data_IF_849654488822
#
_entry.id   IF_849654488822
#
_cell.length_a   1.000
_cell.length_b   1.000
_cell.length_c   1.000
_cell.angle_alpha   90.00
_cell.angle_beta   90.00
_cell.angle_gamma   90.00
#
_symmetry.space_group_name_H-M   'P 1'
#
loop_
_entity.id
_entity.type
_entity.pdbx_description
1 polymer ?
#
# COMPACT_ATOMS: atom_id res chain seq x y z
N UNK A 1 41.98 57.92 -27.32
CA UNK A 1 41.39 56.65 -27.18
C UNK A 1 40.59 56.78 -26.49
N UNK A 2 38.85 56.53 -26.53
CA UNK A 2 37.79 56.40 -25.74
C UNK A 2 37.66 55.22 -25.49
N UNK A 3 37.75 54.53 -24.35
CA UNK A 3 37.58 53.21 -24.13
C UNK A 3 36.06 53.55 -23.40
N UNK A 4 34.91 52.72 -23.84
CA UNK A 4 33.62 52.26 -24.30
C UNK A 4 33.49 51.55 -23.05
N UNK A 5 33.04 51.63 -21.73
CA UNK A 5 32.91 51.19 -20.45
C UNK A 5 31.59 50.15 -20.58
N UNK A 6 31.59 49.06 -20.92
CA UNK A 6 30.91 48.31 -21.13
C UNK A 6 29.92 48.22 -19.78
N UNK A 7 28.58 48.65 -20.29
CA UNK A 7 27.15 48.57 -19.24
C UNK A 7 27.17 47.12 -18.43
N UNK A 8 27.66 47.14 -17.33
CA UNK A 8 27.51 46.12 -16.55
C UNK A 8 25.77 45.89 -16.08
N UNK A 9 25.29 45.39 -16.31
CA UNK A 9 23.49 45.05 -16.21
C UNK A 9 24.00 44.66 -14.68
N UNK A 10 23.46 45.74 -14.02
CA UNK A 10 23.21 45.85 -12.65
C UNK A 10 22.59 45.08 -11.96
N UNK A 11 22.97 43.94 -11.03
CA UNK A 11 21.74 43.21 -9.96
C UNK A 11 20.24 44.02 -10.16
N UNK A 12 19.20 43.31 -10.69
CA UNK A 12 17.85 43.67 -10.19
C UNK A 12 17.41 42.69 -9.21
N UNK A 13 17.66 43.46 -8.23
CA UNK A 13 16.96 43.06 -7.01
C UNK A 13 15.29 42.29 -7.08
N UNK A 14 14.93 41.33 -6.86
CA UNK A 14 14.11 40.30 -6.56
C UNK A 14 13.74 41.27 -4.97
N UNK A 15 12.17 41.58 -4.80
CA UNK A 15 11.80 42.20 -3.68
C UNK A 15 11.13 40.77 -3.27
N UNK A 16 11.49 39.90 -3.04
CA UNK A 16 11.09 38.39 -2.60
C UNK A 16 11.93 37.87 -0.92
N UNK A 17 11.24 38.35 -0.20
CA UNK A 17 11.87 37.93 1.07
C UNK A 17 11.93 36.58 1.11
N UNK A 18 12.98 35.73 1.22
CA UNK A 18 13.06 34.54 1.41
C UNK A 18 13.97 34.01 3.17
N UNK A 19 13.27 33.04 3.55
CA UNK A 19 13.81 32.71 4.77
C UNK A 19 14.40 31.46 5.13
N UNK A 20 15.87 31.72 5.68
CA UNK A 20 16.37 30.71 5.54
C UNK A 20 16.05 29.61 7.08
N UNK A 21 15.41 28.80 6.95
CA UNK A 21 15.54 27.68 7.93
C UNK A 21 15.16 28.63 10.05
N UNK A 22 15.53 27.76 10.70
CA UNK A 22 15.87 28.86 12.15
C UNK A 22 17.04 28.29 12.95
N UNK A 23 17.83 29.21 13.94
CA UNK A 23 19.04 29.28 14.00
C UNK A 23 19.19 27.76 15.22
N UNK A 24 17.69 27.33 15.54
CA UNK A 24 17.62 25.96 16.53
C UNK A 24 17.58 24.73 15.80
N UNK A 25 17.31 24.76 14.15
CA UNK A 25 17.92 23.78 13.61
C UNK A 25 19.34 23.67 12.96
N UNK A 26 19.47 22.22 12.56
CA UNK A 26 20.97 21.96 12.19
C UNK A 26 20.94 22.57 10.54
N UNK A 27 21.79 23.50 10.54
CA UNK A 27 22.00 24.02 9.11
C UNK A 27 22.00 22.96 7.02
N UNK A 28 21.88 21.91 7.88
CA UNK A 28 21.65 20.97 6.82
C UNK A 28 19.73 20.94 6.48
N UNK A 29 19.23 20.65 7.09
CA UNK A 29 17.82 20.75 6.95
C UNK A 29 17.28 22.47 6.78
N UNK A 30 18.11 23.25 6.63
CA UNK A 30 17.47 25.00 6.20
C UNK A 30 17.65 24.97 4.56
N UNK A 31 16.32 24.73 4.20
CA UNK A 31 15.47 24.66 2.88
C UNK A 31 15.14 26.50 2.42
N UNK A 32 15.55 26.64 1.32
CA UNK A 32 15.20 27.86 0.83
C UNK A 32 13.58 27.66 0.51
N UNK A 33 13.00 29.48 1.59
CA UNK A 33 11.62 28.65 1.50
C UNK A 33 11.18 30.63 1.29
N UNK A 34 9.58 31.45 0.88
CA UNK A 34 9.38 31.75 0.25
C UNK A 34 8.90 32.65 1.89
N UNK A 35 8.85 33.75 2.35
CA UNK A 35 8.50 34.64 3.88
C UNK A 35 6.87 33.91 3.98
N UNK A 36 6.08 33.78 3.19
CA UNK A 36 4.72 33.59 3.64
C UNK A 36 4.48 32.55 3.65
N UNK A 37 5.67 31.27 3.37
CA UNK A 37 5.36 29.96 4.12
C UNK A 37 6.26 29.87 5.57
N UNK A 38 4.72 29.01 6.24
CA UNK A 38 5.50 28.91 7.97
C UNK A 38 6.74 27.81 7.62
N UNK A 39 7.12 28.17 8.92
CA UNK A 39 8.20 26.87 9.30
C UNK A 39 7.55 25.42 9.95
N UNK A 40 7.46 24.65 9.14
CA UNK A 40 7.12 23.33 9.60
C UNK A 40 8.04 22.90 10.92
N UNK A 41 7.79 22.85 12.04
CA UNK A 41 8.70 22.17 13.11
C UNK A 41 8.74 20.67 13.08
N UNK A 42 10.27 20.39 12.71
CA UNK A 42 10.70 18.95 13.21
C UNK A 42 9.34 17.45 13.92
N UNK A 43 9.49 18.47 15.08
CA UNK A 43 8.56 17.97 15.85
C UNK A 43 6.95 17.53 15.62
N UNK A 44 6.39 18.52 14.67
CA UNK A 44 5.28 18.57 14.00
C UNK A 44 4.99 17.74 12.85
N UNK A 45 6.16 17.31 12.20
CA UNK A 45 6.35 16.69 10.83
C UNK A 45 6.48 15.40 12.07
N UNK A 46 7.20 15.07 12.56
CA UNK A 46 6.97 13.67 13.69
C UNK A 46 6.05 13.07 13.75
N UNK A 47 5.15 14.04 15.10
CA UNK A 47 3.80 14.01 14.66
C UNK A 47 2.67 13.56 14.09
N UNK A 48 2.97 13.97 12.43
CA UNK A 48 1.97 14.19 11.30
C UNK A 48 2.30 12.57 11.06
N UNK A 49 3.79 12.20 10.80
CA UNK A 49 4.15 11.18 10.34
C UNK A 49 3.76 9.68 11.50
N UNK A 50 2.86 8.77 10.35
CA UNK A 50 2.37 8.04 11.14
C UNK A 50 4.04 7.06 12.05
N UNK A 51 3.21 6.83 13.25
CA UNK A 51 4.17 6.20 14.11
C UNK A 51 5.21 4.98 13.74
N UNK A 52 6.13 5.10 13.48
CA UNK A 52 6.85 3.53 13.57
C UNK A 52 6.31 2.05 13.61
N UNK A 53 5.49 2.48 14.56
CA UNK A 53 4.47 1.45 15.20
C UNK A 53 3.62 0.87 14.52
N UNK A 54 2.92 1.80 13.90
CA UNK A 54 1.83 1.97 13.09
C UNK A 54 2.22 1.16 11.81
N UNK A 55 3.08 1.84 11.32
CA UNK A 55 3.53 1.49 10.17
C UNK A 55 4.14 -0.08 9.71
N UNK A 56 4.94 -0.42 10.62
CA UNK A 56 5.58 -1.46 11.37
C UNK A 56 4.04 -3.16 11.34
N UNK A 57 2.81 -2.44 12.14
CA UNK A 57 2.05 -2.95 12.49
C UNK A 57 1.07 -3.24 10.98
N UNK A 58 1.06 -2.36 9.89
CA UNK A 58 0.41 -2.04 9.06
C UNK A 58 0.53 -3.34 7.95
N UNK A 59 2.56 -3.29 7.97
CA UNK A 59 3.37 -4.02 7.35
C UNK A 59 2.99 -5.57 7.60
N UNK A 60 2.86 -6.08 9.02
CA UNK A 60 2.80 -7.54 9.33
C UNK A 60 1.19 -8.21 8.90
N UNK A 61 0.23 -6.93 8.73
CA UNK A 61 -1.15 -7.17 8.56
C UNK A 61 -1.86 -8.43 7.44
N UNK A 62 -0.74 -8.47 6.07
CA UNK A 62 -0.59 -9.32 5.14
C UNK A 62 -0.14 -10.95 5.27
N UNK A 63 1.05 -10.70 6.21
CA UNK A 63 1.67 -11.78 6.60
C UNK A 63 0.38 -12.73 8.14
N UNK A 64 -0.69 -11.71 8.24
CA UNK A 64 -1.46 -11.99 9.34
C UNK A 64 -2.66 -12.72 8.70
N UNK A 65 -3.08 -11.72 7.65
CA UNK A 65 -4.21 -12.82 6.44
C UNK A 65 -4.81 -13.84 6.45
N UNK A 66 -3.44 -14.56 6.23
CA UNK A 66 -4.09 -15.68 5.64
C UNK A 66 -3.79 -16.92 6.86
N UNK A 67 -3.69 -16.80 8.23
CA UNK A 67 -3.41 -17.18 9.52
C UNK A 67 -4.76 -17.10 9.91
N UNK A 68 -5.15 -18.64 10.52
CA UNK A 68 -6.38 -19.07 11.11
C UNK A 68 -6.69 -18.00 12.36
N UNK A 69 -5.71 -17.38 12.60
CA UNK A 69 -6.02 -16.40 14.23
C UNK A 69 -6.84 -15.11 13.63
N UNK A 70 -6.40 -14.28 12.30
CA UNK A 70 -7.20 -13.24 11.66
C UNK A 70 -8.76 -13.60 10.91
N UNK A 71 -9.00 -14.81 11.09
CA UNK A 71 -10.56 -15.57 10.84
C UNK A 71 -10.93 -15.59 11.75
N UNK A 72 -10.61 -16.15 13.03
CA UNK A 72 -11.08 -16.77 14.52
C UNK A 72 -11.44 -14.77 14.85
N UNK A 73 -10.69 -13.85 14.64
CA UNK A 73 -10.87 -12.83 15.32
C UNK A 73 -11.93 -12.18 14.61
N UNK A 74 -12.02 -12.22 13.65
CA UNK A 74 -13.73 -11.70 12.30
C UNK A 74 -14.80 -12.56 13.46
N UNK A 75 -14.65 -13.65 13.44
CA UNK A 75 -15.76 -14.45 13.66
C UNK A 75 -16.20 -13.88 15.63
N UNK A 76 -15.08 -13.63 16.04
CA UNK A 76 -15.35 -13.07 17.58
C UNK A 76 -15.89 -11.37 17.53
N UNK A 77 -15.60 -10.82 16.20
CA UNK A 77 -15.83 -9.57 16.83
C UNK A 77 -17.79 -9.84 16.13
N UNK A 78 -17.81 -10.26 14.98
CA UNK A 78 -19.42 -10.50 14.66
C UNK A 78 -20.06 -11.11 15.77
N UNK A 79 -19.94 -12.01 17.07
CA UNK A 79 -20.31 -12.45 17.88
C UNK A 79 -20.68 -11.22 19.27
N UNK A 80 -19.46 -10.36 18.60
CA UNK A 80 -19.74 -9.34 19.97
C UNK A 80 -20.59 -7.96 19.68
N UNK A 81 -20.74 -7.94 18.54
CA UNK A 81 -21.53 -7.17 18.15
C UNK A 81 -20.57 -5.40 18.16
N UNK A 82 -19.34 -5.92 18.10
CA UNK A 82 -18.07 -4.87 18.71
C UNK A 82 -17.95 -3.73 17.33
N UNK A 83 -17.45 -2.46 16.93
CA UNK A 83 -17.29 -1.99 16.12
C UNK A 83 -15.62 -3.03 15.44
N UNK A 84 -15.92 -3.09 14.57
CA UNK A 84 -14.51 -3.55 13.29
C UNK A 84 -13.84 -2.60 13.40
N UNK A 85 -12.71 -3.24 13.53
CA UNK A 85 -10.96 -2.57 13.61
C UNK A 85 -11.01 -2.65 12.39
N UNK A 86 -9.85 -1.26 12.16
CA UNK A 86 -9.57 -1.26 10.54
C UNK A 86 -8.38 -2.19 10.22
N UNK A 87 -8.18 -2.87 11.25
CA UNK A 87 -7.05 -3.98 10.71
C UNK A 87 -7.83 -5.82 9.86
N UNK A 88 -9.59 -5.11 10.55
CA UNK A 88 -10.28 -6.17 9.63
C UNK A 88 -10.34 -6.09 8.07
N UNK A 89 -10.85 -4.61 7.74
CA UNK A 89 -10.97 -4.37 6.35
C UNK A 89 -9.73 -4.75 5.46
N UNK A 90 -8.59 -4.68 6.32
CA UNK A 90 -7.20 -4.93 5.48
C UNK A 90 -7.20 -6.11 5.03
N UNK A 91 -7.63 -7.25 6.29
CA UNK A 91 -7.36 -8.94 6.01
C UNK A 91 -8.60 -9.00 5.00
N UNK A 92 -9.32 -8.69 5.27
CA UNK A 92 -10.58 -8.83 4.22
C UNK A 92 -10.15 -8.94 2.79
N UNK A 93 -9.53 -7.57 2.37
CA UNK A 93 -8.54 -7.53 1.22
C UNK A 93 -7.80 -8.34 0.51
N UNK A 94 -6.78 -9.20 1.74
CA UNK A 94 -5.78 -9.88 1.04
C UNK A 94 -6.32 -11.49 1.22
N UNK A 95 -7.49 -11.81 1.72
CA UNK A 95 -8.02 -12.65 2.14
C UNK A 95 -8.86 -13.00 0.73
N UNK A 96 -9.44 -11.29 0.06
CA UNK A 96 -10.39 -11.58 -1.17
C UNK A 96 -9.55 -11.84 -2.49
N UNK A 97 -8.50 -11.37 -2.32
CA UNK A 97 -7.38 -11.03 -3.25
C UNK A 97 -6.72 -12.66 -3.37
N UNK A 98 -6.23 -13.08 -2.39
CA UNK A 98 -5.58 -14.90 -2.35
C UNK A 98 -7.16 -15.95 -2.92
N UNK A 99 -8.24 -15.25 -2.35
CA UNK A 99 -9.49 -16.31 -2.96
C UNK A 99 -9.57 -16.03 -4.51
N UNK A 100 -9.34 -15.26 -4.99
CA UNK A 100 -9.66 -14.58 -6.68
C UNK A 100 -8.29 -15.60 -7.22
N UNK A 101 -7.16 -15.63 -6.59
CA UNK A 101 -6.09 -16.22 -7.37
C UNK A 101 -6.41 -17.42 -7.14
N UNK A 102 -6.43 -18.30 -6.18
CA UNK A 102 -6.76 -19.58 -6.12
C UNK A 102 -7.89 -19.84 -7.17
N UNK A 103 -9.40 -19.09 -7.54
CA UNK A 103 -10.19 -19.50 -8.44
C UNK A 103 -9.43 -19.30 -9.75
N UNK A 104 -8.66 -18.43 -10.47
CA UNK A 104 -8.08 -18.38 -11.32
C UNK A 104 -6.91 -19.23 -11.67
N UNK A 105 -6.57 -19.51 -10.76
CA UNK A 105 -5.29 -21.34 -10.79
C UNK A 105 -6.98 -22.34 -10.91
N UNK A 106 -7.15 -22.67 -10.13
CA UNK A 106 -8.28 -23.55 -10.54
C UNK A 106 -8.85 -23.46 -11.85
N UNK A 107 -9.22 -22.52 -12.57
CA UNK A 107 -9.62 -22.51 -14.01
C UNK A 107 -8.92 -22.73 -14.72
N UNK A 108 -7.29 -22.61 -14.61
CA UNK A 108 -6.74 -22.61 -15.32
C UNK A 108 -6.16 -24.11 -15.87
N UNK A 109 -6.63 -24.72 -14.27
CA UNK A 109 -5.86 -26.40 -14.34
C UNK A 109 -7.18 -26.92 -14.47
N UNK A 110 -8.51 -26.91 -15.04
CA UNK A 110 -9.83 -27.13 -15.20
C UNK A 110 -9.74 -27.45 -16.96
N UNK A 111 -9.09 -26.27 -17.41
CA UNK A 111 -8.82 -26.71 -19.29
C UNK A 111 -8.22 -28.09 -19.55
N UNK A 112 -7.08 -28.53 -18.74
CA UNK A 112 -6.50 -29.51 -19.67
C UNK A 112 -6.73 -31.05 -19.27
N UNK A 113 -8.69 -31.55 -18.93
CA UNK A 113 -8.71 -33.08 -18.83
C UNK A 113 -10.05 -33.35 -19.43
N UNK A 114 -10.01 -32.88 -21.05
CA UNK A 114 -11.30 -33.61 -21.71
C UNK A 114 -10.77 -33.84 -22.94
N UNK A 115 -9.85 -35.04 -22.61
CA UNK A 115 -9.54 -36.10 -24.12
C UNK A 115 -9.32 -37.16 -23.77
N UNK A 116 -9.58 -38.12 -23.42
CA UNK A 116 -9.43 -39.80 -23.56
C UNK A 116 -10.39 -40.66 -22.52
N UNK A 117 -11.23 -41.46 -22.86
CA UNK A 117 -10.72 -42.86 -23.63
C UNK A 117 -12.23 -43.75 -23.95
N UNK A 118 -12.31 -44.15 -24.63
CA UNK A 118 -14.02 -45.36 -24.28
C UNK A 118 -13.37 -46.58 -23.92
N UNK A 119 -14.73 -47.35 -23.88
CA UNK A 119 -14.46 -48.37 -24.11
C UNK A 119 -15.61 -49.64 -23.03
N UNK A 120 -16.18 -50.25 -22.82
CA UNK A 120 -16.84 -51.35 -22.27
C UNK A 120 -17.73 -51.29 -21.08
N UNK A 121 -18.97 -51.19 -22.06
CA UNK A 121 -20.19 -51.69 -21.19
C UNK A 121 -20.94 -52.90 -21.58
N UNK A 122 -21.48 -54.23 -20.76
CA UNK A 122 -21.38 -55.02 -21.30
C UNK A 122 -22.54 -55.90 -22.10
N UNK A 123 -22.42 -56.76 -22.79
CA UNK A 123 -23.48 -58.07 -23.38
C UNK A 123 -24.51 -58.63 -22.03
N UNK A 124 -25.23 -58.37 -21.87
CA UNK A 124 -26.15 -58.87 -20.83
C UNK A 124 -27.19 -60.10 -21.51
N UNK A 125 -26.51 -61.52 -21.17
CA UNK A 125 -27.00 -62.72 -21.58
C UNK A 125 -28.40 -62.84 -20.47
N UNK A 126 -29.42 -63.17 -21.69
CA UNK A 126 -31.06 -63.46 -20.85
C UNK A 126 -31.06 -65.04 -20.95
N UNK A 127 -31.10 -65.54 -19.65
CA UNK A 127 -31.66 -67.17 -19.98
C UNK A 127 -32.82 -67.25 -19.15
N UNK A 128 -33.81 -68.16 -20.17
CA UNK A 128 -35.18 -68.28 -19.90
C UNK A 128 -34.79 -69.70 -19.63
N UNK A 129 -35.66 -70.20 -18.71
CA UNK A 129 -36.40 -71.58 -18.25
C UNK A 129 -37.27 -72.13 -19.06
#
# INVERSE_FOLDING_TARGET
>A
MFLLFQYNKGYTPSWIKSKYGAWYLDPSSWKLRRADEPLEDPQSIKDKEMSESKKKSLAMDEQLAPLHGAKSFKDFIEKKDTRVPEFLERVAMFQAKAIAEQEAAATAESGHVASNSGVGSTKAYSITS
#
